data_IF_308375902797
#
_entry.id   IF_308375902797
#
_cell.length_a   1.000
_cell.length_b   1.000
_cell.length_c   1.000
_cell.angle_alpha   90.00
_cell.angle_beta   90.00
_cell.angle_gamma   90.00
#
_symmetry.space_group_name_H-M   'P 1'
#
loop_
_entity.id
_entity.type
_entity.pdbx_description
1 polymer ?
#
# COMPACT_ATOMS: atom_id res chain seq x y z
N UNK A 1 -34.47 -60.45 -47.98
CA UNK A 1 -35.61 -60.31 -46.85
C UNK A 1 -35.25 -59.27 -45.83
N UNK A 2 -35.40 -58.18 -45.99
CA UNK A 2 -36.78 -57.15 -46.05
C UNK A 2 -37.32 -57.33 -44.82
N UNK A 3 -37.42 -56.43 -43.32
CA UNK A 3 -37.63 -54.62 -43.86
C UNK A 3 -37.60 -53.73 -42.61
N UNK A 4 -37.03 -52.48 -42.82
CA UNK A 4 -37.67 -51.26 -43.34
C UNK A 4 -39.06 -51.01 -42.52
N UNK A 5 -38.72 -49.98 -41.76
CA UNK A 5 -39.46 -48.68 -41.08
C UNK A 5 -39.38 -47.33 -41.01
N UNK A 6 -39.30 -46.71 -42.31
CA UNK A 6 -39.50 -45.65 -42.42
C UNK A 6 -40.08 -44.27 -41.23
N UNK A 7 -39.20 -43.19 -41.35
CA UNK A 7 -39.10 -41.86 -40.87
C UNK A 7 -39.74 -41.13 -40.01
N UNK A 8 -38.76 -40.23 -39.02
CA UNK A 8 -39.32 -38.66 -38.68
C UNK A 8 -38.60 -37.96 -39.37
N UNK A 9 -39.71 -36.57 -40.03
CA UNK A 9 -38.75 -35.28 -40.52
C UNK A 9 -39.15 -35.19 -39.41
N UNK A 10 -37.90 -33.41 -39.60
CA UNK A 10 -37.24 -32.31 -39.19
C UNK A 10 -36.38 -32.02 -39.46
N UNK A 11 -35.68 -31.31 -39.62
CA UNK A 11 -34.38 -31.02 -40.56
C UNK A 11 -33.98 -29.56 -39.56
N UNK A 12 -32.92 -29.43 -38.91
CA UNK A 12 -32.23 -28.48 -37.89
C UNK A 12 -31.02 -28.10 -38.55
N UNK A 13 -30.75 -26.87 -39.40
CA UNK A 13 -30.27 -25.77 -39.76
C UNK A 13 -28.83 -26.33 -39.88
N UNK A 14 -28.11 -26.30 -41.31
CA UNK A 14 -26.70 -26.26 -41.39
C UNK A 14 -26.15 -24.68 -40.74
N UNK A 15 -25.61 -24.96 -39.95
CA UNK A 15 -24.70 -24.14 -39.86
C UNK A 15 -23.44 -24.35 -39.82
N UNK A 16 -23.15 -23.65 -41.45
CA UNK A 16 -22.02 -23.49 -42.35
C UNK A 16 -21.51 -22.24 -41.22
N UNK A 17 -20.77 -22.29 -39.89
CA UNK A 17 -19.71 -21.43 -39.54
C UNK A 17 -18.87 -22.26 -38.67
N UNK A 18 -17.53 -22.91 -39.84
CA UNK A 18 -16.26 -23.10 -39.55
C UNK A 18 -15.80 -22.47 -39.31
N UNK A 19 -15.49 -22.48 -37.81
CA UNK A 19 -14.68 -21.66 -37.12
C UNK A 19 -13.24 -21.46 -37.27
N UNK A 20 -12.82 -20.94 -38.46
CA UNK A 20 -10.72 -21.00 -38.25
C UNK A 20 -10.43 -21.63 -37.40
N UNK A 21 -9.38 -23.04 -37.88
CA UNK A 21 -9.04 -23.83 -36.37
C UNK A 21 -7.47 -22.29 -36.09
N UNK A 22 -7.76 -21.40 -35.32
CA UNK A 22 -6.76 -20.70 -34.95
C UNK A 22 -5.86 -22.01 -33.92
N UNK A 23 -4.93 -22.48 -34.41
CA UNK A 23 -3.41 -22.97 -34.14
C UNK A 23 -2.99 -21.80 -32.91
N UNK A 24 -2.78 -21.59 -32.15
CA UNK A 24 -2.07 -20.68 -31.07
C UNK A 24 -1.32 -21.51 -30.89
N UNK A 25 -0.15 -20.82 -31.91
CA UNK A 25 1.45 -21.51 -31.76
C UNK A 25 1.93 -21.57 -30.11
N UNK A 26 2.05 -22.02 -29.81
CA UNK A 26 2.71 -23.23 -28.56
C UNK A 26 4.14 -21.93 -27.97
N UNK A 27 3.70 -20.95 -27.56
CA UNK A 27 5.01 -19.82 -27.07
C UNK A 27 5.82 -20.36 -25.97
N UNK A 28 6.35 -21.27 -26.70
CA UNK A 28 7.79 -21.72 -25.90
C UNK A 28 8.25 -20.57 -25.81
N UNK A 29 8.05 -20.01 -23.82
CA UNK A 29 8.53 -18.69 -23.29
C UNK A 29 10.23 -18.53 -23.47
N UNK A 30 10.78 -17.97 -24.19
CA UNK A 30 12.73 -18.46 -24.10
C UNK A 30 12.97 -18.61 -22.46
N UNK A 31 13.42 -19.53 -21.95
CA UNK A 31 13.89 -19.37 -20.54
C UNK A 31 14.69 -18.18 -20.47
N UNK A 32 14.29 -17.15 -19.88
CA UNK A 32 14.74 -15.94 -19.37
C UNK A 32 15.63 -16.32 -18.70
N UNK A 33 16.74 -16.62 -19.08
CA UNK A 33 17.87 -16.90 -18.28
C UNK A 33 18.63 -15.58 -17.72
N UNK A 34 17.93 -14.89 -16.73
CA UNK A 34 18.38 -13.66 -16.26
C UNK A 34 20.05 -13.43 -16.38
N UNK A 35 20.57 -12.50 -16.90
CA UNK A 35 21.96 -12.34 -17.44
C UNK A 35 22.60 -12.03 -16.35
N UNK A 36 23.89 -12.85 -15.47
CA UNK A 36 24.80 -12.89 -14.46
C UNK A 36 24.84 -11.58 -13.85
N UNK A 37 25.33 -10.31 -14.63
CA UNK A 37 24.78 -9.13 -14.11
C UNK A 37 24.24 -8.42 -13.50
N UNK A 38 22.65 -8.82 -14.29
CA UNK A 38 21.22 -8.31 -13.83
C UNK A 38 21.10 -9.29 -12.69
N UNK A 39 21.60 -10.16 -12.40
CA UNK A 39 21.07 -10.96 -10.96
C UNK A 39 21.94 -10.16 -10.10
N UNK A 40 23.85 -9.43 -10.23
CA UNK A 40 24.25 -9.43 -9.17
C UNK A 40 23.83 -8.00 -9.17
N UNK A 41 23.59 -7.00 -9.99
CA UNK A 41 22.87 -5.49 -10.38
C UNK A 41 21.52 -5.34 -9.20
N UNK A 42 20.51 -6.82 -8.95
CA UNK A 42 19.86 -6.76 -8.58
C UNK A 42 20.47 -7.64 -6.85
N UNK A 43 20.78 -8.36 -6.74
CA UNK A 43 21.53 -8.30 -5.21
C UNK A 43 21.84 -7.17 -4.60
N UNK A 44 23.13 -6.66 -5.24
CA UNK A 44 23.53 -5.27 -4.45
C UNK A 44 22.28 -4.06 -4.94
N UNK A 45 21.69 -3.88 -5.49
CA UNK A 45 20.46 -3.23 -5.08
C UNK A 45 19.72 -3.13 -4.20
N UNK A 46 19.09 -4.31 -4.11
CA UNK A 46 18.53 -5.35 -2.78
C UNK A 46 19.00 -4.75 -1.09
N UNK A 47 20.23 -5.19 -1.49
CA UNK A 47 21.16 -4.98 0.01
C UNK A 47 21.42 -3.35 -0.26
N UNK A 48 21.14 -2.37 -0.73
CA UNK A 48 21.58 -0.94 -0.98
C UNK A 48 20.55 -0.58 -0.18
N UNK A 49 18.97 -0.89 -0.64
CA UNK A 49 17.73 -0.67 -0.55
C UNK A 49 18.06 -1.22 0.89
N UNK A 50 18.07 -2.24 1.23
CA UNK A 50 18.43 -2.77 3.14
C UNK A 50 18.99 -1.87 3.78
N UNK A 51 20.18 -1.71 3.35
CA UNK A 51 21.11 -0.37 4.51
C UNK A 51 20.51 0.81 4.18
N UNK A 52 19.54 1.46 3.08
CA UNK A 52 19.22 2.78 3.46
C UNK A 52 17.96 2.54 4.46
N UNK A 53 17.23 1.58 4.06
CA UNK A 53 16.08 1.22 4.98
C UNK A 53 16.32 1.30 6.69
N UNK A 54 17.41 0.37 7.03
CA UNK A 54 17.73 0.54 8.30
C UNK A 54 18.29 1.80 8.81
N UNK A 55 18.81 2.60 7.80
CA UNK A 55 19.84 3.61 8.57
C UNK A 55 18.15 5.16 8.44
N UNK A 56 17.42 4.75 7.87
CA UNK A 56 16.02 5.60 8.14
C UNK A 56 15.29 5.00 8.80
N UNK A 57 15.38 3.73 9.29
CA UNK A 57 14.65 3.12 10.92
C UNK A 57 15.55 4.17 12.17
N UNK A 58 16.83 4.19 11.92
CA UNK A 58 17.34 4.34 12.98
C UNK A 58 17.43 5.89 12.95
N UNK A 59 17.44 6.85 11.97
CA UNK A 59 17.31 8.50 12.47
C UNK A 59 15.46 9.11 12.39
N UNK A 60 14.52 7.65 12.43
CA UNK A 60 13.23 7.77 12.63
C UNK A 60 12.91 7.29 14.38
N UNK A 61 13.93 6.20 14.62
CA UNK A 61 13.59 6.04 16.14
C UNK A 61 14.14 7.44 16.96
N UNK A 62 15.31 7.92 16.55
CA UNK A 62 15.82 8.98 17.34
C UNK A 62 15.10 10.05 17.39
N UNK A 63 14.21 10.45 16.26
CA UNK A 63 13.20 11.41 15.95
C UNK A 63 12.37 11.20 16.77
N UNK A 64 11.79 9.65 16.96
CA UNK A 64 10.74 9.65 18.23
C UNK A 64 11.07 9.75 19.52
N UNK A 65 12.23 9.17 19.60
CA UNK A 65 12.69 9.61 21.55
C UNK A 65 12.71 10.57 22.14
N UNK A 66 13.09 11.88 21.11
CA UNK A 66 13.32 12.96 21.28
C UNK A 66 11.31 13.95 21.41
N UNK A 67 10.82 12.99 20.60
CA UNK A 67 9.41 13.82 20.77
C UNK A 67 8.56 13.38 21.98
N UNK A 68 9.21 11.66 22.29
CA UNK A 68 8.88 11.08 23.49
C UNK A 68 9.27 12.04 24.80
N UNK A 69 10.32 12.35 24.80
CA UNK A 69 10.80 13.52 26.01
C UNK A 69 10.16 15.01 26.27
N UNK A 70 9.96 15.34 25.05
CA UNK A 70 8.82 16.07 24.60
C UNK A 70 7.67 16.29 25.04
N UNK A 71 7.03 15.26 25.04
CA UNK A 71 5.98 14.64 25.90
C UNK A 71 5.95 14.62 27.29
N UNK A 72 6.91 14.07 28.00
CA UNK A 72 6.92 14.26 29.20
C UNK A 72 7.43 16.05 30.08
N UNK A 73 7.48 16.94 28.93
CA UNK A 73 7.68 18.41 28.98
C UNK A 73 6.57 19.39 28.96
N UNK A 74 5.25 18.88 28.67
CA UNK A 74 4.13 19.37 28.87
C UNK A 74 3.56 20.36 27.21
N UNK A 75 4.24 19.75 26.20
CA UNK A 75 3.68 19.69 24.96
C UNK A 75 3.41 18.78 24.12
N UNK A 76 2.37 18.16 25.18
CA UNK A 76 1.59 16.66 24.76
C UNK A 76 0.89 16.83 23.78
N UNK A 77 -0.08 17.99 23.06
CA UNK A 77 -0.28 17.35 22.17
C UNK A 77 0.28 17.72 20.24
N UNK A 78 1.46 18.33 20.49
CA UNK A 78 2.24 18.73 19.31
C UNK A 78 3.12 17.10 19.30
N UNK A 79 3.70 17.01 20.52
CA UNK A 79 4.37 15.87 20.33
C UNK A 79 3.53 14.55 19.77
N UNK A 80 2.22 14.53 20.39
CA UNK A 80 1.66 13.08 19.72
C UNK A 80 1.09 13.61 18.48
N UNK A 81 1.07 14.40 17.94
CA UNK A 81 1.06 15.12 16.30
C UNK A 81 2.38 14.54 15.35
N UNK A 82 3.27 15.31 16.53
CA UNK A 82 4.54 14.48 15.27
C UNK A 82 5.15 13.25 15.92
N UNK A 83 4.42 12.10 16.67
CA UNK A 83 4.83 10.80 16.80
C UNK A 83 3.80 10.52 15.47
N UNK A 84 3.00 10.54 15.83
CA UNK A 84 2.01 10.33 14.44
C UNK A 84 2.16 10.82 13.00
N UNK A 85 2.86 11.79 12.68
CA UNK A 85 3.17 11.80 11.64
C UNK A 85 4.80 11.21 11.40
N UNK A 86 5.35 10.88 12.63
CA UNK A 86 6.44 10.08 12.07
C UNK A 86 6.05 8.45 11.74
N UNK A 87 5.52 8.07 12.60
CA UNK A 87 4.63 6.75 12.61
C UNK A 87 3.94 6.15 10.92
N UNK A 88 3.75 7.50 10.81
CA UNK A 88 3.11 7.53 9.67
C UNK A 88 4.56 7.47 7.97
N UNK A 89 4.96 7.95 8.39
CA UNK A 89 6.37 8.20 7.30
C UNK A 89 7.02 6.64 7.46
N UNK A 90 7.11 5.96 8.33
CA UNK A 90 7.62 4.98 8.68
C UNK A 90 7.19 3.42 8.47
N UNK A 91 5.56 3.57 8.60
CA UNK A 91 4.65 2.75 7.93
C UNK A 91 4.46 2.89 6.54
N UNK A 92 4.74 4.37 5.52
CA UNK A 92 4.68 4.33 3.49
C UNK A 92 6.15 3.48 3.69
N UNK A 93 7.33 4.20 4.49
CA UNK A 93 8.39 3.82 4.11
C UNK A 93 8.91 2.22 3.93
N UNK A 94 7.78 1.41 4.77
CA UNK A 94 8.19 0.38 5.15
C UNK A 94 7.31 -0.68 4.09
N UNK A 95 5.93 0.37 3.74
CA UNK A 95 5.10 -0.73 2.32
C UNK A 95 5.58 -0.46 0.81
N UNK A 96 6.16 0.88 1.03
CA UNK A 96 7.24 1.14 -0.27
C UNK A 96 8.49 0.55 -0.46
N UNK A 97 9.09 -0.44 0.38
CA UNK A 97 10.45 -0.79 0.50
C UNK A 97 9.46 -2.30 0.22
N UNK A 98 8.77 -2.91 0.68
CA UNK A 98 7.96 -4.16 0.42
C UNK A 98 7.52 -4.43 -0.70
N UNK A 99 7.04 -3.05 -1.42
CA UNK A 99 6.24 -3.33 -2.55
C UNK A 99 7.41 -3.55 -3.49
N UNK A 100 8.34 -2.55 -3.56
CA UNK A 100 9.60 -2.93 -4.49
C UNK A 100 10.52 -4.25 -4.59
N UNK A 101 10.90 -4.75 -3.52
CA UNK A 101 11.33 -6.03 -3.10
C UNK A 101 9.92 -7.03 -3.58
N UNK A 102 9.24 -7.36 -3.58
CA UNK A 102 7.91 -8.33 -4.29
C UNK A 102 7.78 -7.92 -5.54
N UNK A 103 7.64 -6.58 -6.20
CA UNK A 103 8.15 -6.64 -7.50
C UNK A 103 9.40 -6.64 -8.24
N UNK A 104 10.56 -6.92 -7.09
CA UNK A 104 11.75 -7.35 -7.71
C UNK A 104 11.62 -8.93 -8.08
N UNK A 105 10.99 -9.72 -7.49
CA UNK A 105 10.80 -10.93 -7.66
C UNK A 105 9.94 -11.49 -8.64
N UNK A 106 8.95 -10.70 -8.82
CA UNK A 106 8.29 -11.07 -9.91
C UNK A 106 8.48 -11.68 -11.07
N UNK A 107 8.00 -12.65 -11.36
CA UNK A 107 8.40 -13.51 -12.76
C UNK A 107 7.41 -13.47 -13.90
N UNK A 108 6.17 -13.02 -13.49
CA UNK A 108 5.07 -13.26 -14.65
C UNK A 108 4.19 -11.63 -14.62
N UNK A 109 3.59 -11.55 -15.55
CA UNK A 109 2.76 -10.03 -15.20
C UNK A 109 1.38 -10.70 -14.28
N UNK A 110 0.98 -11.65 -14.18
CA UNK A 110 -0.04 -12.13 -12.89
C UNK A 110 0.80 -11.39 -11.98
N UNK A 111 1.27 -12.23 -11.52
CA UNK A 111 2.07 -11.68 -10.13
C UNK A 111 2.59 -10.19 -9.97
N UNK A 112 3.16 -9.91 -10.87
CA UNK A 112 3.16 -8.08 -10.95
C UNK A 112 1.47 -7.49 -10.47
N UNK A 113 0.77 -7.42 -11.60
CA UNK A 113 -0.80 -6.91 -11.25
C UNK A 113 -1.08 -7.64 -9.99
N UNK A 114 -1.18 -8.73 -9.33
CA UNK A 114 -1.26 -9.18 -7.76
C UNK A 114 -0.86 -8.57 -6.88
N UNK A 115 0.96 -8.06 -6.89
CA UNK A 115 1.54 -7.38 -6.08
C UNK A 115 0.93 -5.45 -6.04
N UNK A 116 1.14 -5.20 -6.89
CA UNK A 116 0.43 -3.78 -7.38
C UNK A 116 -0.98 -3.82 -7.15
N UNK A 117 -1.89 -4.57 -7.22
CA UNK A 117 -3.23 -4.21 -6.43
C UNK A 117 -3.13 -4.48 -4.92
N UNK A 118 -2.47 -5.13 -4.29
CA UNK A 118 -2.64 -5.71 -3.44
C UNK A 118 -1.82 -4.41 -2.24
N UNK A 119 -1.03 -3.97 -2.88
CA UNK A 119 -0.03 -3.14 -2.31
C UNK A 119 -0.83 -1.57 -2.57
N UNK A 120 -2.01 -1.26 -3.56
CA UNK A 120 -3.34 -0.13 -3.80
C UNK A 120 -4.41 -0.42 -2.28
N UNK A 121 -4.78 -1.40 -2.43
CA UNK A 121 -5.52 -1.81 -1.91
C UNK A 121 -4.63 -1.47 0.19
N UNK A 122 -3.76 -2.24 0.00
CA UNK A 122 -3.02 -1.85 1.86
C UNK A 122 -3.12 -0.42 2.12
N UNK A 123 -2.62 0.34 1.02
CA UNK A 123 -1.80 2.11 1.14
C UNK A 123 -3.81 2.42 1.30
N UNK A 124 -4.43 2.33 0.75
CA UNK A 124 -5.95 3.15 0.55
C UNK A 124 -6.29 3.00 1.74
N UNK A 125 -6.10 1.56 2.39
CA UNK A 125 -6.62 1.49 3.68
C UNK A 125 -5.96 2.21 4.87
N UNK A 126 -4.56 2.27 4.72
CA UNK A 126 -3.45 2.75 5.41
C UNK A 126 -3.76 4.39 5.46
N UNK A 127 -4.03 5.07 4.67
CA UNK A 127 -4.22 6.29 4.41
C UNK A 127 -5.35 6.85 4.76
N UNK A 128 -6.64 5.93 4.09
CA UNK A 128 -7.73 6.19 5.30
C UNK A 128 -8.01 6.30 6.64
N UNK A 129 -7.13 5.48 7.34
CA UNK A 129 -6.80 5.58 8.75
C UNK A 129 -6.44 6.54 9.33
N UNK A 130 -5.19 7.08 8.39
CA UNK A 130 -3.74 7.67 9.10
C UNK A 130 -4.52 9.32 9.11
N UNK A 131 -5.75 9.73 7.99
CA UNK A 131 -6.29 10.24 7.86
C UNK A 131 -7.49 11.21 8.41
N UNK A 132 -7.97 9.35 9.21
CA UNK A 132 -8.56 10.15 10.43
C UNK A 132 -8.49 10.45 11.86
N UNK A 133 -7.16 9.51 11.95
CA UNK A 133 -6.33 9.62 13.18
C UNK A 133 -5.98 11.09 13.68
N UNK A 134 -5.06 11.54 12.16
CA UNK A 134 -4.48 13.03 12.19
C UNK A 134 -5.57 13.90 12.52
N UNK A 135 -6.66 13.47 11.67
CA UNK A 135 -7.91 14.67 12.17
C UNK A 135 -8.25 14.72 13.34
N UNK A 136 -8.73 14.06 14.17
CA UNK A 136 -8.50 13.50 15.43
C UNK A 136 -7.45 14.20 16.34
N UNK A 137 -6.53 14.21 16.05
CA UNK A 137 -5.60 14.59 16.85
C UNK A 137 -5.66 15.94 16.87
N UNK A 138 -6.04 16.90 15.77
CA UNK A 138 -5.81 18.17 15.08
C UNK A 138 -6.71 19.03 15.95
N UNK A 139 -7.98 18.22 16.01
CA UNK A 139 -9.44 18.38 16.84
C UNK A 139 -9.17 18.67 18.32
N UNK A 140 -7.97 17.87 18.76
CA UNK A 140 -7.54 17.58 20.11
C UNK A 140 -6.92 18.89 20.67
N UNK A 141 -5.80 19.25 19.71
CA UNK A 141 -4.96 20.26 19.87
C UNK A 141 -5.71 20.98 19.82
N UNK A 142 -6.63 21.93 18.70
CA UNK A 142 -7.40 23.24 18.64
C UNK A 142 -8.15 23.16 20.12
N UNK A 143 -8.95 21.67 20.41
CA UNK A 143 -9.57 22.17 21.71
C UNK A 143 -9.11 22.61 22.96
N UNK A 144 -8.02 21.79 23.15
CA UNK A 144 -6.68 21.97 23.98
C UNK A 144 -5.84 23.23 24.71
N UNK A 145 -6.04 24.04 23.20
CA UNK A 145 -5.56 25.48 23.25
C UNK A 145 -6.81 26.50 23.77
N UNK A 146 -8.19 26.29 23.04
CA UNK A 146 -9.27 27.30 23.25
C UNK A 146 -10.01 27.39 24.28
N UNK A 147 -9.77 25.79 24.89
CA UNK A 147 -10.65 25.68 26.11
C UNK A 147 -9.86 26.53 27.72
N UNK A 148 -8.67 26.61 27.42
CA UNK A 148 -7.35 27.14 28.84
C UNK A 148 -7.73 28.69 28.19
N UNK A 149 -7.91 29.59 26.96
CA UNK A 149 -7.64 30.77 26.63
C UNK A 149 -8.78 31.32 26.98
N UNK A 150 -10.27 30.45 26.96
CA UNK A 150 -11.61 31.00 26.94
C UNK A 150 -11.69 31.23 28.75
N UNK A 151 -11.33 30.12 29.53
CA UNK A 151 -11.26 29.90 30.87
C UNK A 151 -10.63 31.49 31.35
N UNK A 152 -9.08 31.27 31.28
CA UNK A 152 -8.30 32.19 31.43
C UNK A 152 -8.87 33.69 31.10
N UNK A 153 -9.30 33.78 30.50
CA UNK A 153 -10.00 35.15 30.07
C UNK A 153 -11.11 35.20 30.58
N UNK A 154 -12.18 34.41 30.95
CA UNK A 154 -13.30 34.68 31.91
C UNK A 154 -12.69 35.28 33.03
N UNK A 155 -11.24 34.22 33.66
CA UNK A 155 -10.70 34.02 35.06
C UNK A 155 -9.88 35.52 34.84
N UNK A 156 -9.52 36.31 34.17
CA UNK A 156 -8.77 37.70 34.53
C UNK A 156 -10.27 38.92 34.17
N UNK A 157 -11.15 38.73 33.49
CA UNK A 157 -12.01 39.63 33.51
C UNK A 157 -12.49 39.84 35.45
N UNK A 158 -13.27 38.01 35.52
CA UNK A 158 -13.53 38.46 36.93
C UNK A 158 -12.51 38.87 37.74
N UNK A 159 -11.23 38.65 37.72
CA UNK A 159 -10.35 39.42 38.68
C UNK A 159 -10.73 40.88 38.27
N UNK A 160 -10.96 41.67 37.40
CA UNK A 160 -10.85 43.14 37.03
C UNK A 160 -12.09 43.80 37.25
N UNK A 161 -12.77 42.97 37.37
CA UNK A 161 -14.44 43.74 37.32
C UNK A 161 -15.15 42.86 39.15
#
# INVERSE_FOLDING_TARGET
MTETTTKSVFAPFDTKFEMPKFEIPSFDMPKFEVPAAFREAAEKGVAQAKEGWEKMKSATEEATEVLEESYATAAKGTSEYGLKVIDAARTNTNAAFDFATNLATAKTLSEFVEISSTHARKQFDTVTAQTKELTSLAQKVTADTVEPLKTGFTSAFKKVA
#
